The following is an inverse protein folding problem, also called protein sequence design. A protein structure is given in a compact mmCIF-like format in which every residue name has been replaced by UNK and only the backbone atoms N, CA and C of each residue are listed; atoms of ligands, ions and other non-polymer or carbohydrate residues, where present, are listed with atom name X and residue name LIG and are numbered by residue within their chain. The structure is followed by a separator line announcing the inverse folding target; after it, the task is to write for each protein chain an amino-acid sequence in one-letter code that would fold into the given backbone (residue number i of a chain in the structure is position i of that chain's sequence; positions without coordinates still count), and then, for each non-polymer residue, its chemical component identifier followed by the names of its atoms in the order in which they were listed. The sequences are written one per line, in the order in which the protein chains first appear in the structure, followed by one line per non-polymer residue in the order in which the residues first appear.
data_IF_250862550227
#
_entry.id   IF_250862550227
#
_cell.length_a   1.000
_cell.length_b   1.000
_cell.length_c   1.000
_cell.angle_alpha   90.00
_cell.angle_beta   90.00
_cell.angle_gamma   90.00
#
_symmetry.space_group_name_H-M   'P 1'
#
loop_
_entity.id
_entity.type
_entity.pdbx_description
1 polymer ?
#
# COMPACT_ATOMS: atom_id res chain seq x y z
N UNK A 1 2.10 6.85 41.19
CA UNK A 1 2.20 7.71 40.42
C UNK A 1 2.50 6.79 38.85
N UNK A 2 3.63 6.77 38.96
CA UNK A 2 4.38 6.00 37.56
C UNK A 2 3.53 5.14 37.28
N UNK A 3 2.81 3.86 37.78
CA UNK A 3 1.96 3.31 37.31
C UNK A 3 0.60 3.62 36.79
N UNK A 4 -0.12 4.58 36.65
CA UNK A 4 -1.20 5.24 36.64
C UNK A 4 -0.64 6.21 35.14
N UNK A 5 0.72 7.20 34.99
CA UNK A 5 0.80 7.54 33.69
C UNK A 5 1.00 6.40 32.81
N UNK A 6 1.62 5.24 33.12
CA UNK A 6 2.36 4.25 32.09
C UNK A 6 1.00 3.58 31.16
N UNK A 7 -0.58 3.25 32.46
CA UNK A 7 -1.56 2.77 31.57
C UNK A 7 -2.28 3.78 30.67
N UNK A 8 -2.21 5.41 31.00
CA UNK A 8 -2.65 5.92 30.94
C UNK A 8 -1.75 6.08 29.11
N UNK A 9 -1.00 6.22 29.32
CA UNK A 9 0.35 6.11 27.83
C UNK A 9 -0.66 4.95 26.60
N UNK A 10 -0.39 3.58 27.85
CA UNK A 10 -0.73 2.42 26.69
C UNK A 10 -2.54 2.79 25.96
N UNK A 11 -2.96 2.71 27.00
CA UNK A 11 -4.65 3.58 26.32
C UNK A 11 -4.69 4.39 25.43
N UNK A 12 -3.98 5.34 25.51
CA UNK A 12 -4.21 6.45 24.31
C UNK A 12 -3.37 5.89 23.17
N UNK A 13 -2.05 5.07 23.61
CA UNK A 13 -1.67 4.34 22.56
C UNK A 13 -3.00 3.36 21.56
N UNK A 14 -3.45 2.38 22.25
CA UNK A 14 -4.28 1.80 22.05
C UNK A 14 -5.50 2.57 20.99
N UNK A 15 -5.74 3.50 21.96
CA UNK A 15 -7.26 4.25 21.28
C UNK A 15 -6.10 5.07 19.38
N UNK A 16 -5.22 5.20 19.88
CA UNK A 16 -4.22 6.12 18.55
C UNK A 16 -3.95 4.95 17.47
N UNK A 17 -3.87 3.74 17.46
CA UNK A 17 -3.95 2.31 16.52
C UNK A 17 -5.08 2.31 16.15
N UNK A 18 -6.20 2.26 17.20
CA UNK A 18 -7.74 2.46 16.50
C UNK A 18 -8.49 3.24 15.52
N UNK A 19 -8.35 4.10 15.68
CA UNK A 19 -8.28 5.82 14.99
C UNK A 19 -7.60 5.67 13.89
N UNK A 20 -6.68 5.25 13.36
CA UNK A 20 -5.88 5.03 12.78
C UNK A 20 -5.94 3.77 12.00
N UNK A 21 -6.54 2.37 12.07
CA UNK A 21 -7.10 1.27 11.50
C UNK A 21 -8.66 1.84 11.51
N UNK A 22 -9.29 3.04 11.77
CA UNK A 22 -10.25 3.70 10.96
C UNK A 22 -10.25 4.06 9.74
N UNK A 23 -9.16 4.86 9.95
CA UNK A 23 -8.73 5.98 9.11
C UNK A 23 -8.72 5.11 8.02
N UNK A 24 -7.70 4.23 8.07
CA UNK A 24 -7.37 3.35 6.90
C UNK A 24 -8.09 2.58 6.19
N UNK A 25 -9.51 1.83 6.89
CA UNK A 25 -10.76 1.53 6.39
C UNK A 25 -11.54 2.78 5.64
N UNK A 26 -11.20 3.71 6.27
CA UNK A 26 -11.84 4.27 5.24
C UNK A 26 -11.46 4.89 4.14
N UNK A 27 -10.20 5.20 3.78
CA UNK A 27 -9.77 5.38 2.71
C UNK A 27 -9.75 4.25 1.69
N UNK A 28 -9.84 2.73 2.27
CA UNK A 28 -10.35 1.31 1.61
C UNK A 28 -11.53 1.22 1.22
N UNK A 29 -12.77 1.90 2.39
CA UNK A 29 -14.12 2.10 1.48
C UNK A 29 -14.07 3.45 0.51
N UNK A 30 -13.86 3.83 0.16
CA UNK A 30 -14.03 5.50 -0.34
C UNK A 30 -13.32 5.54 -2.06
N UNK A 31 -12.33 4.26 -1.55
CA UNK A 31 -11.45 3.70 -3.31
C UNK A 31 -12.28 2.50 -3.60
N UNK A 32 -12.89 1.73 -2.67
CA UNK A 32 -13.71 0.47 -3.70
C UNK A 32 -14.34 0.67 -4.49
N UNK A 33 -14.25 -0.02 -5.96
CA UNK A 33 -15.43 0.30 -6.74
C UNK A 33 -16.65 -1.10 -6.79
N UNK A 34 -17.55 -0.91 -7.50
CA UNK A 34 -18.46 -2.10 -7.62
C UNK A 34 -18.48 -2.40 -8.92
N UNK A 35 -17.71 -3.21 -9.35
CA UNK A 35 -18.18 -4.17 -10.68
C UNK A 35 -19.00 -5.00 -10.64
N UNK A 36 -20.74 -4.95 -11.62
CA UNK A 36 -21.34 -5.85 -11.52
C UNK A 36 -22.58 -6.17 -10.04
N UNK A 37 -22.15 -5.07 -9.51
CA UNK A 37 -22.83 -5.29 -8.02
C UNK A 37 -22.02 -6.09 -7.05
N UNK A 38 -20.78 -6.75 -7.62
CA UNK A 38 -19.83 -7.03 -6.82
C UNK A 38 -18.55 -5.74 -6.18
N UNK A 39 -18.59 -5.68 -4.77
CA UNK A 39 -17.53 -4.98 -4.28
C UNK A 39 -15.82 -5.61 -4.44
N UNK A 40 -14.89 -4.64 -5.15
CA UNK A 40 -13.94 -5.39 -5.20
C UNK A 40 -12.61 -4.24 -5.35
N UNK A 41 -11.59 -4.61 -4.70
CA UNK A 41 -9.94 -4.20 -4.74
C UNK A 41 -9.76 -3.35 -6.44
N UNK A 42 -9.49 -1.87 -6.17
CA UNK A 42 -9.68 -1.49 -7.32
C UNK A 42 -7.42 -1.07 -7.59
N UNK A 43 -7.26 -0.62 -8.65
CA UNK A 43 -5.81 -0.20 -8.38
C UNK A 43 -6.01 1.49 -7.84
N UNK A 44 -6.75 2.20 -7.67
CA UNK A 44 -6.97 3.58 -7.02
C UNK A 44 -6.85 3.17 -5.56
N UNK A 45 -7.31 2.02 -4.80
CA UNK A 45 -7.69 1.52 -3.90
C UNK A 45 -6.20 1.43 -3.01
N UNK A 46 -5.45 0.88 -3.48
CA UNK A 46 -3.85 0.20 -3.57
C UNK A 46 -3.09 1.77 -3.39
N UNK A 47 -3.35 2.65 -4.75
CA UNK A 47 -2.74 3.55 -4.57
C UNK A 47 -2.71 5.08 -3.30
N UNK A 48 -4.46 4.92 -3.16
CA UNK A 48 -4.40 5.56 -2.05
C UNK A 48 -4.32 5.28 -1.25
N UNK A 49 -4.54 3.66 -0.18
CA UNK A 49 -3.97 3.30 1.08
C UNK A 49 -2.54 3.53 1.06
N UNK A 50 -1.50 3.64 -0.10
CA UNK A 50 -0.21 3.11 -0.05
C UNK A 50 0.29 4.74 0.17
N UNK A 51 -0.47 6.07 -0.59
CA UNK A 51 -0.51 7.28 -0.69
C UNK A 51 -0.19 7.88 1.09
N UNK A 52 -1.28 7.27 1.91
CA UNK A 52 -1.11 8.09 3.44
C UNK A 52 -0.64 6.36 4.15
N UNK A 53 0.58 5.82 4.34
CA UNK A 53 0.75 5.08 5.47
C UNK A 53 2.92 5.26 4.77
N UNK A 54 2.92 4.50 6.16
CA UNK A 54 4.29 4.38 6.66
C UNK A 54 4.54 3.63 7.08
N UNK A 55 6.09 2.91 7.57
CA UNK A 55 6.61 2.37 8.23
C UNK A 55 5.81 2.27 9.59
N UNK A 56 5.58 3.24 10.37
CA UNK A 56 4.74 3.60 11.84
C UNK A 56 3.42 2.58 11.55
N UNK A 57 2.97 2.46 10.62
CA UNK A 57 1.64 1.93 10.08
C UNK A 57 1.26 0.50 10.14
N UNK A 58 2.66 -0.12 10.15
CA UNK A 58 3.10 -1.80 9.37
C UNK A 58 2.14 -2.63 10.83
N UNK A 59 1.98 -2.34 12.17
CA UNK A 59 1.01 -3.42 12.87
C UNK A 59 -0.22 -2.57 12.86
N UNK A 60 -0.78 -1.58 11.97
CA UNK A 60 -2.02 -1.29 11.79
C UNK A 60 -2.57 -2.07 10.89
N UNK A 61 -1.22 -2.13 9.70
CA UNK A 61 -2.06 -3.24 8.17
C UNK A 61 -1.66 -4.17 9.00
N UNK A 62 -1.16 -5.02 9.62
CA UNK A 62 -1.05 -6.32 10.34
C UNK A 62 -2.50 -6.85 10.72
N UNK A 63 -2.90 -5.93 11.61
CA UNK A 63 -4.20 -6.21 12.06
C UNK A 63 -5.19 -6.33 10.85
N UNK A 64 -5.67 -5.49 10.01
CA UNK A 64 -6.11 -5.59 8.81
C UNK A 64 -5.84 -6.74 8.41
N UNK A 65 -4.88 -7.42 7.88
CA UNK A 65 -5.16 -8.99 7.33
C UNK A 65 -6.03 -9.76 8.16
N UNK A 66 -6.27 -9.45 9.67
CA UNK A 66 -7.44 -10.44 9.82
C UNK A 66 -8.97 -9.53 9.48
N UNK A 67 -8.50 -8.56 8.89
CA UNK A 67 -9.75 -8.19 8.95
C UNK A 67 -11.76 -8.79 8.50
N UNK A 68 -12.53 -8.32 8.60
CA UNK A 68 -14.15 -9.49 8.35
C UNK A 68 -14.26 -9.06 6.92
N UNK A 69 -13.56 -7.68 6.46
CA UNK A 69 -13.92 -7.64 4.93
C UNK A 69 -12.90 -7.99 4.15
N UNK A 70 -12.93 -8.69 3.20
CA UNK A 70 -12.01 -9.06 2.57
C UNK A 70 -11.64 -8.37 1.09
N UNK A 71 -11.84 -7.14 0.87
CA UNK A 71 -11.65 -6.04 0.35
C UNK A 71 -10.23 -5.37 1.01
N UNK A 72 -10.53 -5.15 2.23
CA UNK A 72 -9.47 -5.01 3.63
C UNK A 72 -8.12 -5.57 3.27
N UNK A 73 -8.76 -6.61 3.93
CA UNK A 73 -7.75 -7.44 4.24
C UNK A 73 -6.66 -8.41 2.78
N UNK A 74 -7.52 -7.78 1.62
CA UNK A 74 -6.47 -7.75 -0.02
C UNK A 74 -5.77 -6.18 0.04
N UNK A 75 -6.74 -5.11 0.79
CA UNK A 75 -5.82 -4.13 0.10
C UNK A 75 -4.77 -4.09 0.97
N UNK A 76 -4.95 -4.23 2.68
CA UNK A 76 -3.76 -4.40 3.69
C UNK A 76 -2.28 -5.40 2.78
N UNK A 77 -2.64 -6.47 1.88
CA UNK A 77 -2.09 -7.37 1.89
C UNK A 77 -0.99 -6.88 1.00
N UNK A 78 -1.68 -6.55 -0.08
CA UNK A 78 -0.86 -5.46 -1.46
C UNK A 78 -0.23 -4.95 -1.36
N UNK A 79 -0.69 -3.43 0.10
CA UNK A 79 0.26 -2.39 0.36
C UNK A 79 0.82 -2.76 0.92
N UNK A 80 1.45 -4.30 1.91
CA UNK A 80 2.26 -4.42 2.26
C UNK A 80 3.25 -5.42 1.57
N UNK A 81 3.18 -5.79 0.44
CA UNK A 81 4.08 -5.98 -0.45
C UNK A 81 4.53 -4.77 -1.13
N UNK A 82 4.13 -4.00 -1.51
CA UNK A 82 4.61 -2.80 -1.89
C UNK A 82 5.61 -2.29 -0.93
N UNK A 83 5.55 -2.25 0.44
CA UNK A 83 6.65 -1.65 0.83
C UNK A 83 7.93 -2.61 1.12
N UNK A 84 7.84 -3.69 0.69
CA UNK A 84 8.96 -4.49 0.02
C UNK A 84 9.66 -4.82 1.50
N UNK A 85 10.67 -4.69 2.26
CA UNK A 85 11.33 -5.37 3.10
C UNK A 85 10.65 -5.57 4.36
N UNK A 86 10.12 -4.44 4.73
CA UNK A 86 9.75 -4.16 6.51
C UNK A 86 7.82 -4.60 6.23
N UNK A 87 7.54 -4.73 4.97
CA UNK A 87 5.69 -5.23 4.85
C UNK A 87 6.28 -6.82 4.48
N UNK A 88 6.93 -7.39 3.96
CA UNK A 88 7.68 -8.65 3.74
C UNK A 88 7.75 -9.36 4.99
N UNK A 89 8.45 -9.02 6.17
CA UNK A 89 8.33 -9.26 7.23
C UNK A 89 7.28 -9.15 8.46
N UNK A 90 6.14 -7.83 7.96
CA UNK A 90 4.96 -8.28 9.01
C UNK A 90 4.83 -9.11 8.09
N UNK A 91 3.75 -9.93 6.81
CA UNK A 91 3.57 -10.71 6.06
C UNK A 91 3.27 -11.85 6.66
N UNK A 92 5.12 -12.10 6.82
CA UNK A 92 5.60 -13.35 7.18
C UNK A 92 5.50 -14.13 9.11
N UNK A 93 5.69 -12.88 9.74
CA UNK A 93 4.99 -12.72 10.84
C UNK A 93 3.13 -13.20 11.27
N UNK A 94 2.61 -13.03 10.27
CA UNK A 94 1.55 -12.88 10.52
C UNK A 94 0.60 -14.50 10.33
N UNK A 95 1.46 -15.03 9.50
CA UNK A 95 1.34 -16.19 8.66
C UNK A 95 1.26 -17.15 9.69
N UNK A 96 1.62 -17.69 11.12
CA UNK A 96 1.45 -18.30 12.34
C UNK A 96 -0.12 -18.02 12.26
N UNK A 97 -0.59 -16.91 13.09
CA UNK A 97 -1.46 -16.51 13.64
C UNK A 97 -2.93 -16.74 12.42
N UNK A 98 -2.70 -16.81 11.03
CA UNK A 98 -3.60 -17.11 10.33
C UNK A 98 -4.51 -18.25 10.18
N UNK A 99 -5.15 -18.41 11.41
CA UNK A 99 -5.89 -19.59 10.92
C UNK A 99 -7.40 -20.22 10.64
N UNK A 100 -7.13 -19.30 10.03
CA UNK A 100 -8.85 -19.03 8.93
C UNK A 100 -8.25 -19.16 7.73
N UNK A 101 -8.59 -19.80 6.81
CA UNK A 101 -8.09 -20.12 5.58
C UNK A 101 -7.87 -18.81 4.30
N UNK A 102 -8.97 -17.98 4.72
CA UNK A 102 -9.14 -17.06 3.62
C UNK A 102 -7.34 -16.07 3.91
N UNK A 103 -7.61 -15.27 5.47
CA UNK A 103 -6.47 -14.76 5.59
C UNK A 103 -4.86 -15.94 5.46
N UNK A 104 -4.64 -16.61 5.97
CA UNK A 104 -3.97 -17.78 5.55
C UNK A 104 -2.95 -17.82 3.81
N UNK A 105 -4.46 -17.94 2.94
CA UNK A 105 -3.99 -17.59 1.36
C UNK A 105 -4.05 -16.51 1.12
N UNK A 106 -4.63 -15.41 1.13
CA UNK A 106 -4.38 -14.11 1.11
C UNK A 106 -2.94 -13.30 1.56
N UNK A 107 -2.44 -13.67 2.44
CA UNK A 107 -0.76 -13.38 2.96
C UNK A 107 -0.44 -14.39 2.34
N UNK A 108 -0.14 -15.68 2.11
CA UNK A 108 0.99 -16.22 1.17
C UNK A 108 0.65 -16.51 -0.61
N UNK A 109 -0.59 -15.46 -0.91
CA UNK A 109 -0.49 -15.00 -2.39
C UNK A 109 0.48 -14.08 -2.51
N UNK A 110 -0.11 -13.09 -1.21
CA UNK A 110 0.88 -11.31 -1.56
C UNK A 110 2.56 -12.07 -1.13
N UNK A 111 3.01 -13.12 -0.33
CA UNK A 111 4.28 -13.50 -0.51
C UNK A 111 4.68 -14.19 -1.81
N UNK A 112 4.10 -14.52 -2.27
CA UNK A 112 4.60 -15.44 -3.70
C UNK A 112 4.74 -14.01 -4.61
N UNK A 113 3.76 -12.89 -4.61
CA UNK A 113 3.69 -11.96 -5.86
C UNK A 113 4.61 -11.22 -5.17
N UNK A 114 5.27 -11.15 -3.93
CA UNK A 114 6.60 -10.03 -3.43
C UNK A 114 8.02 -10.56 -3.85
N UNK A 115 7.62 -12.01 -4.51
CA UNK A 115 9.03 -12.71 -4.14
C UNK A 115 8.99 -12.87 -5.67
N UNK A 116 8.16 -13.08 -6.56
CA UNK A 116 7.71 -12.54 -7.97
C UNK A 116 8.44 -11.22 -8.59
N UNK A 117 8.03 -10.37 -8.05
CA UNK A 117 8.29 -9.22 -8.27
C UNK A 117 9.68 -8.53 -7.92
N UNK A 118 10.11 -9.34 -7.04
CA UNK A 118 11.73 -9.02 -5.95
C UNK A 118 12.66 -9.85 -7.70
N UNK A 119 12.30 -11.03 -7.61
CA UNK A 119 12.55 -11.92 -9.13
C UNK A 119 12.86 -10.87 -10.41
N UNK A 120 11.94 -10.12 -11.12
CA UNK A 120 11.54 -9.62 -11.68
C UNK A 120 12.50 -8.49 -11.93
N UNK A 121 12.32 -8.20 -10.61
CA UNK A 121 13.27 -6.57 -10.64
C UNK A 121 14.98 -6.97 -10.96
N UNK A 122 15.68 -8.28 -10.15
CA UNK A 122 16.52 -8.65 -10.02
C UNK A 122 17.17 -9.46 -11.66
N UNK A 123 16.15 -9.36 -12.19
CA UNK A 123 16.55 -9.77 -13.63
C UNK A 123 16.50 -8.98 -14.65
N UNK A 124 15.99 -7.41 -14.57
CA UNK A 124 15.91 -6.25 -15.15
C UNK A 124 17.51 -6.15 -15.65
N UNK A 125 18.31 -6.34 -16.56
CA UNK A 125 19.43 -5.40 -16.44
C UNK A 125 19.67 -4.32 -16.02
N UNK A 126 20.08 -3.63 -15.63
CA UNK A 126 20.65 -1.86 -14.86
C UNK A 126 20.06 -0.96 -15.95
N UNK A 127 18.91 -1.03 -16.31
CA UNK A 127 18.92 0.23 -17.26
C UNK A 127 18.89 1.75 -16.24
N UNK A 128 19.44 1.76 -15.46
CA UNK A 128 20.24 3.02 -14.69
C UNK A 128 21.20 3.81 -15.28
N UNK A 129 21.73 3.24 -16.34
CA UNK A 129 22.49 4.14 -16.54
C UNK A 129 22.42 4.64 -17.98
N UNK A 130 20.84 4.84 -18.44
CA UNK A 130 20.57 4.98 -19.84
C UNK A 130 19.54 5.89 -19.50
N UNK A 131 19.39 7.22 -18.82
CA UNK A 131 18.59 8.35 -19.17
C UNK A 131 19.14 8.97 -20.34
N UNK A 132 18.67 8.58 -21.79
CA UNK A 132 18.32 9.26 -22.63
C UNK A 132 17.97 10.39 -22.70
N UNK A 133 18.96 11.38 -22.82
CA UNK A 133 18.46 12.56 -23.12
C UNK A 133 17.34 12.59 -24.13
N UNK A 134 16.08 13.09 -23.45
CA UNK A 134 14.84 13.19 -24.14
C UNK A 134 15.93 14.99 -25.15
N UNK A 135 15.81 15.29 -26.15
CA UNK A 135 16.08 15.72 -27.35
C UNK A 135 15.34 17.44 -26.98
N UNK A 136 15.95 18.05 -25.80
CA UNK A 136 15.02 19.52 -25.67
C UNK A 136 14.30 19.88 -27.04
N UNK A 137 13.47 19.64 -27.15
CA UNK A 137 12.49 20.59 -28.46
C UNK A 137 13.15 21.68 -28.42
N UNK A 138 13.84 22.26 -30.12
CA UNK A 138 14.35 23.55 -29.93
C UNK A 138 12.90 24.39 -29.57
N UNK A 139 13.37 25.62 -28.83
CA UNK A 139 12.34 26.29 -28.55
C UNK A 139 12.10 27.33 -29.71
N UNK A 140 11.41 27.23 -30.81
CA UNK A 140 10.78 27.65 -32.00
C UNK A 140 9.88 29.21 -31.18
N UNK A 141 10.96 30.07 -31.08
CA UNK A 141 10.81 31.53 -31.48
C UNK A 141 9.86 31.30 -33.35
N UNK A 142 8.66 31.26 -32.72
CA UNK A 142 7.77 31.99 -34.19
C UNK A 142 6.73 31.58 -34.14
N UNK A 143 5.78 32.52 -33.45
CA UNK A 143 4.05 32.32 -33.78
C UNK A 143 4.42 34.40 -33.91
N UNK A 144 4.82 34.96 -34.42
CA UNK A 144 4.35 36.09 -35.23
C UNK A 144 4.62 36.27 -36.12
N UNK A 145 3.82 35.89 -37.36
CA UNK A 145 3.56 35.90 -38.57
C UNK A 145 2.55 35.51 -38.77
N UNK A 146 1.15 35.97 -38.19
CA UNK A 146 -0.30 36.10 -38.23
C UNK A 146 -1.02 37.39 -38.08
N UNK A 147 -0.13 38.61 -38.53
CA UNK A 147 -0.42 39.54 -38.47
C UNK A 147 0.65 40.52 -39.50
N UNK A 148 -0.04 40.20 -41.03
CA UNK A 148 0.18 41.18 -42.17
C UNK A 148 0.08 39.96 -43.67
N UNK A 149 -1.07 40.33 -43.68
CA UNK A 149 -1.53 40.22 -45.17
C UNK A 149 -3.41 40.19 -45.18
#
# INVERSE_FOLDING_TARGET
MALVALMVLAVADVAAAAAREDELKRVINRNTGFAHTTRGMNMYTLIALRSCVTDADLPVLRRLLFDRDYVTQLSAAGVLVDMGAGGRAALVSALPEATEYRARSTIQDALREGRSGAEAAQRLPARRAGAQAYPRLPRRRALNAARSR
#
